data_IF_976523505190
#
_entry.id   IF_976523505190
#
_cell.length_a   1.000
_cell.length_b   1.000
_cell.length_c   1.000
_cell.angle_alpha   90.00
_cell.angle_beta   90.00
_cell.angle_gamma   90.00
#
_symmetry.space_group_name_H-M   'P 1'
#
loop_
_entity.id
_entity.type
_entity.pdbx_description
1 polymer ?
#
# COMPACT_ATOMS: atom_id res chain seq x y z
N UNK A 1 50.58 5.40 -66.04
CA UNK A 1 50.63 4.25 -64.75
C UNK A 1 49.69 4.29 -64.23
N UNK A 2 48.36 4.04 -64.30
CA UNK A 2 47.04 4.60 -63.65
C UNK A 2 46.78 3.81 -62.29
N UNK A 3 46.45 4.09 -61.55
CA UNK A 3 45.73 3.74 -60.14
C UNK A 3 43.87 3.48 -60.21
N UNK A 4 43.74 2.84 -59.65
CA UNK A 4 42.19 2.23 -60.08
C UNK A 4 41.36 2.65 -58.90
N UNK A 5 40.11 2.70 -59.63
CA UNK A 5 38.89 3.24 -58.67
C UNK A 5 38.64 2.87 -57.74
N UNK A 6 37.96 3.74 -56.72
CA UNK A 6 37.23 3.04 -55.66
C UNK A 6 35.99 3.14 -55.86
N UNK A 7 34.49 1.69 -55.92
CA UNK A 7 33.61 1.61 -55.75
C UNK A 7 33.00 2.09 -54.45
N UNK A 8 32.36 3.13 -54.23
CA UNK A 8 31.13 3.68 -53.56
C UNK A 8 30.45 2.94 -53.11
N UNK A 9 29.46 2.10 -52.20
CA UNK A 9 28.54 1.56 -52.08
C UNK A 9 27.54 2.37 -51.52
N UNK A 10 26.68 2.82 -52.07
CA UNK A 10 26.05 3.68 -51.32
C UNK A 10 24.34 2.74 -50.69
N UNK A 11 24.70 3.24 -49.52
CA UNK A 11 23.86 2.19 -48.31
C UNK A 11 22.29 2.68 -49.38
N UNK A 12 21.54 1.72 -49.63
CA UNK A 12 19.86 1.90 -49.76
C UNK A 12 19.59 3.04 -48.66
N UNK A 13 19.41 2.83 -47.35
CA UNK A 13 18.81 3.89 -46.49
C UNK A 13 19.36 5.04 -46.86
N UNK A 14 20.14 6.15 -47.42
CA UNK A 14 20.73 7.44 -47.64
C UNK A 14 19.97 7.97 -48.56
N UNK A 15 18.80 7.76 -49.28
CA UNK A 15 18.43 8.27 -50.04
C UNK A 15 16.78 8.43 -50.03
N UNK A 16 16.71 8.21 -48.62
CA UNK A 16 15.16 8.02 -47.97
C UNK A 16 14.87 9.23 -47.27
N UNK A 17 14.04 10.19 -47.70
CA UNK A 17 13.26 11.71 -47.41
C UNK A 17 12.62 11.01 -45.92
N UNK A 18 13.19 11.91 -44.34
CA UNK A 18 13.32 11.90 -43.31
C UNK A 18 11.34 11.37 -43.26
N UNK A 19 10.56 12.22 -43.95
CA UNK A 19 9.05 12.33 -44.01
C UNK A 19 8.54 10.44 -44.18
N UNK A 20 9.02 10.28 -45.20
CA UNK A 20 8.77 8.68 -45.65
C UNK A 20 9.16 7.59 -44.56
N UNK A 21 10.38 7.61 -44.30
CA UNK A 21 10.99 6.51 -42.94
C UNK A 21 9.88 6.45 -42.29
N UNK A 22 9.40 7.53 -41.71
CA UNK A 22 8.22 7.26 -40.38
C UNK A 22 7.39 6.31 -40.72
N UNK A 23 6.50 6.84 -42.09
CA UNK A 23 5.73 6.32 -43.12
C UNK A 23 5.50 4.65 -43.07
N UNK A 24 6.83 4.71 -43.96
CA UNK A 24 7.69 3.20 -43.73
C UNK A 24 7.66 2.47 -42.82
N UNK A 25 8.22 2.69 -41.43
CA UNK A 25 8.14 1.98 -40.08
C UNK A 25 7.08 2.00 -39.47
N UNK A 26 5.63 2.62 -39.85
CA UNK A 26 4.36 2.39 -39.37
C UNK A 26 3.76 1.64 -40.23
N UNK A 27 3.70 1.01 -41.67
CA UNK A 27 3.57 0.39 -42.13
C UNK A 27 4.11 -0.77 -42.24
N UNK A 28 5.15 -1.16 -42.09
CA UNK A 28 5.81 -2.24 -41.63
C UNK A 28 5.45 -2.90 -40.17
N UNK A 29 5.35 -1.73 -39.36
CA UNK A 29 4.84 -2.49 -38.27
C UNK A 29 3.23 -3.12 -37.54
N UNK A 30 2.21 -1.99 -38.62
CA UNK A 30 1.06 -2.65 -39.07
C UNK A 30 0.63 -4.11 -39.36
N UNK A 31 1.50 -4.41 -40.43
CA UNK A 31 1.76 -5.67 -41.26
C UNK A 31 2.33 -6.95 -40.20
N UNK A 32 3.37 -6.51 -39.56
CA UNK A 32 4.00 -7.18 -38.72
C UNK A 32 2.82 -7.93 -37.40
N UNK A 33 2.45 -6.99 -36.92
CA UNK A 33 0.88 -6.95 -35.61
C UNK A 33 -0.08 -7.92 -36.50
N UNK A 34 -0.68 -7.67 -37.87
CA UNK A 34 -1.50 -8.21 -38.16
C UNK A 34 -1.42 -9.95 -38.55
N UNK A 35 -0.03 -10.14 -38.80
CA UNK A 35 0.19 -11.58 -39.44
C UNK A 35 0.40 -12.57 -38.25
N UNK A 36 0.88 -11.88 -36.99
CA UNK A 36 0.56 -13.07 -35.63
C UNK A 36 -0.64 -13.19 -35.01
N UNK A 37 -1.53 -12.02 -35.32
CA UNK A 37 -3.26 -11.89 -35.35
C UNK A 37 -3.85 -12.46 -35.91
N UNK A 38 -3.40 -12.57 -37.13
CA UNK A 38 -4.20 -13.97 -38.18
C UNK A 38 -3.70 -15.28 -38.09
N UNK A 39 -2.16 -15.84 -37.37
CA UNK A 39 -1.87 -16.59 -37.26
C UNK A 39 -2.73 -17.72 -36.03
N UNK A 40 -2.60 -16.75 -35.13
CA UNK A 40 -3.49 -17.07 -33.67
C UNK A 40 -4.57 -16.96 -33.65
N UNK A 41 -5.57 -16.51 -34.77
CA UNK A 41 -7.12 -16.63 -34.77
C UNK A 41 -7.14 -17.44 -36.12
N UNK A 42 -6.31 -17.69 -36.89
CA UNK A 42 -6.52 -18.45 -38.37
C UNK A 42 -6.45 -20.34 -37.62
N UNK A 43 -5.61 -20.16 -36.53
CA UNK A 43 -5.56 -21.84 -36.34
C UNK A 43 -7.19 -22.21 -35.71
N UNK A 44 -7.94 -21.67 -35.38
CA UNK A 44 -9.30 -22.39 -34.63
C UNK A 44 -10.40 -22.68 -35.70
N UNK A 45 -9.99 -22.51 -37.07
CA UNK A 45 -11.28 -22.49 -38.32
C UNK A 45 -10.86 -23.29 -39.12
N UNK A 46 -9.85 -23.93 -39.54
CA UNK A 46 -9.48 -24.85 -40.42
C UNK A 46 -8.56 -26.37 -39.93
N UNK A 47 -9.29 -26.94 -38.43
CA UNK A 47 -8.70 -28.41 -38.38
C UNK A 47 -9.38 -28.81 -37.09
N UNK A 48 -10.87 -29.35 -37.90
CA UNK A 48 -11.92 -29.66 -36.30
C UNK A 48 -11.57 -30.29 -34.75
N UNK A 49 -11.45 -29.98 -34.13
CA UNK A 49 -12.02 -30.08 -33.06
C UNK A 49 -11.83 -29.23 -31.85
N UNK A 50 -12.66 -28.32 -31.73
CA UNK A 50 -12.60 -27.59 -29.98
C UNK A 50 -13.91 -28.25 -29.35
N UNK A 51 -13.20 -29.53 -29.13
CA UNK A 51 -14.34 -30.00 -27.52
C UNK A 51 -13.86 -29.45 -26.29
N UNK A 52 -14.86 -28.73 -25.71
CA UNK A 52 -14.82 -28.38 -24.04
C UNK A 52 -15.36 -29.62 -23.63
N UNK A 53 -14.95 -29.45 -22.54
CA UNK A 53 -15.10 -30.95 -21.58
C UNK A 53 -15.90 -32.48 -22.00
N UNK A 54 -14.73 -33.37 -21.27
CA UNK A 54 -15.08 -34.58 -20.69
C UNK A 54 -13.54 -35.04 -20.24
N UNK A 55 -13.75 -34.83 -18.65
CA UNK A 55 -12.87 -35.64 -18.14
C UNK A 55 -13.60 -37.04 -17.30
N UNK A 56 -13.95 -38.03 -18.28
CA UNK A 56 -14.21 -39.35 -18.18
C UNK A 56 -13.00 -40.00 -17.36
N UNK A 57 -13.12 -40.59 -16.12
CA UNK A 57 -12.10 -41.53 -15.39
C UNK A 57 -12.77 -42.93 -15.45
N UNK A 58 -12.72 -43.23 -16.39
CA UNK A 58 -12.46 -45.11 -15.96
C UNK A 58 -11.13 -44.93 -17.08
N UNK A 59 -10.21 -45.95 -16.82
CA UNK A 59 -10.36 -47.50 -16.48
C UNK A 59 -9.50 -47.98 -15.05
N UNK A 60 -9.81 -48.55 -14.42
CA UNK A 60 -8.98 -49.69 -13.40
C UNK A 60 -7.68 -50.13 -14.05
N UNK A 61 -6.03 -49.92 -13.18
CA UNK A 61 -5.65 -51.02 -12.41
C UNK A 61 -4.45 -50.60 -11.79
N UNK A 62 -4.12 -50.16 -10.91
CA UNK A 62 -3.30 -50.49 -9.85
C UNK A 62 -3.86 -50.37 -8.40
N UNK A 63 -4.41 -51.10 -7.24
CA UNK A 63 -4.43 -50.90 -6.10
C UNK A 63 -3.50 -50.89 -5.38
N UNK A 64 -3.00 -50.16 -4.42
CA UNK A 64 -2.70 -50.24 -3.13
C UNK A 64 -2.78 -49.18 -2.27
N UNK A 65 -4.14 -49.37 -1.77
CA UNK A 65 -3.78 -48.92 -0.40
C UNK A 65 -4.18 -47.10 0.25
N UNK A 66 -5.09 -46.67 0.27
CA UNK A 66 -5.41 -45.69 0.88
C UNK A 66 -6.73 -45.54 1.49
N UNK A 67 -7.16 -45.91 2.77
CA UNK A 67 -8.34 -46.35 3.49
C UNK A 67 -8.99 -44.94 3.82
N UNK A 68 -9.36 -44.11 3.05
CA UNK A 68 -10.57 -42.76 3.71
C UNK A 68 -11.64 -43.04 4.41
N UNK A 69 -11.39 -43.19 5.41
CA UNK A 69 -12.82 -43.51 6.53
C UNK A 69 -13.50 -42.52 6.74
N UNK A 70 -14.90 -42.63 5.25
CA UNK A 70 -16.09 -41.26 5.68
C UNK A 70 -16.52 -41.68 7.43
N UNK A 71 -16.73 -40.09 8.01
CA UNK A 71 -17.54 -40.45 9.37
C UNK A 71 -18.35 -39.82 9.39
N UNK A 72 -19.44 -40.33 9.24
CA UNK A 72 -21.29 -39.80 9.38
C UNK A 72 -21.08 -38.56 10.71
N UNK A 73 -21.99 -37.67 10.40
CA UNK A 73 -22.22 -36.92 11.23
C UNK A 73 -23.34 -36.95 12.77
N UNK A 74 -22.64 -37.05 14.12
CA UNK A 74 -24.07 -37.45 15.29
C UNK A 74 -23.53 -36.23 15.49
N UNK A 75 -23.92 -35.75 16.65
CA UNK A 75 -24.04 -33.88 17.40
C UNK A 75 -23.77 -34.29 18.26
N UNK A 76 -22.29 -33.13 18.65
CA UNK A 76 -21.70 -32.96 20.21
C UNK A 76 -20.60 -32.79 20.18
N UNK A 77 -20.44 -31.34 19.57
CA UNK A 77 -18.72 -30.70 20.05
C UNK A 77 -18.42 -29.48 19.31
N UNK A 78 -18.55 -28.45 20.55
CA UNK A 78 -18.11 -27.45 20.52
C UNK A 78 -18.13 -26.07 19.31
N UNK A 79 -19.24 -25.02 19.95
CA UNK A 79 -19.07 -24.03 19.46
C UNK A 79 -18.03 -23.54 19.45
N UNK A 80 -17.15 -23.49 18.08
CA UNK A 80 -15.95 -22.72 17.82
C UNK A 80 -16.15 -21.46 17.98
N UNK A 81 -15.80 -20.65 19.12
CA UNK A 81 -15.85 -19.13 19.11
C UNK A 81 -15.49 -18.41 17.98
N UNK A 82 -16.21 -17.83 16.95
CA UNK A 82 -15.69 -16.97 15.86
C UNK A 82 -14.64 -16.06 17.01
N UNK A 83 -13.39 -15.82 16.46
CA UNK A 83 -12.16 -15.03 17.58
C UNK A 83 -12.61 -13.58 17.14
N UNK A 84 -13.08 -13.03 18.14
CA UNK A 84 -13.08 -11.40 18.41
C UNK A 84 -11.63 -10.81 18.86
N UNK A 85 -11.72 -9.69 18.10
CA UNK A 85 -10.57 -9.63 18.04
C UNK A 85 -9.51 -9.31 19.05
N UNK A 86 -8.53 -9.96 19.21
CA UNK A 86 -8.39 -10.60 20.29
C UNK A 86 -6.81 -9.59 20.82
N UNK A 87 -7.30 -8.27 21.06
CA UNK A 87 -6.42 -7.64 22.23
C UNK A 87 -6.93 -6.24 21.49
N UNK A 88 -6.78 -5.05 22.87
CA UNK A 88 -6.44 -4.00 22.46
C UNK A 88 -4.90 -3.36 21.98
N UNK A 89 -5.03 -2.66 20.83
CA UNK A 89 -3.64 -2.42 20.45
C UNK A 89 -2.54 -2.03 21.28
N UNK A 90 -1.81 -1.95 21.85
CA UNK A 90 -0.54 -2.11 22.85
C UNK A 90 0.06 -1.36 21.90
N UNK A 91 -0.32 0.27 23.02
CA UNK A 91 0.80 1.32 22.54
C UNK A 91 2.48 0.67 23.48
N UNK A 92 3.22 1.30 22.61
CA UNK A 92 5.12 0.97 22.91
C UNK A 92 5.70 2.11 22.82
N UNK A 93 7.32 1.98 23.21
CA UNK A 93 8.13 3.38 22.95
C UNK A 93 8.53 3.52 22.01
N UNK A 94 8.54 2.56 20.94
CA UNK A 94 8.16 3.05 19.74
C UNK A 94 7.79 3.36 18.45
N UNK A 95 6.42 4.02 19.25
CA UNK A 95 5.09 4.62 18.51
C UNK A 95 5.72 6.39 18.95
N UNK A 96 4.78 6.91 17.59
CA UNK A 96 5.21 8.45 17.97
C UNK A 96 3.92 8.94 18.16
N UNK A 97 3.97 9.44 19.26
CA UNK A 97 2.87 9.71 20.32
C UNK A 97 3.05 11.82 19.92
N UNK A 98 1.92 12.12 20.18
CA UNK A 98 1.60 13.86 19.51
C UNK A 98 0.66 13.93 21.02
N UNK A 99 1.25 15.11 21.97
CA UNK A 99 0.33 15.21 23.21
C UNK A 99 0.99 15.25 24.56
N UNK A 100 0.32 14.57 25.49
CA UNK A 100 0.75 14.04 26.95
C UNK A 100 1.03 12.86 26.48
N UNK A 101 2.46 12.11 27.04
CA UNK A 101 2.49 10.42 26.58
C UNK A 101 1.95 9.71 28.19
N UNK A 102 1.46 10.79 28.87
CA UNK A 102 0.65 10.27 30.60
C UNK A 102 -0.65 10.30 30.24
N UNK A 103 -1.05 10.28 28.99
CA UNK A 103 -2.82 10.83 29.04
C UNK A 103 -3.63 9.50 29.55
N UNK A 104 -4.38 9.78 29.81
CA UNK A 104 -5.48 8.53 30.59
C UNK A 104 -6.22 7.81 29.34
N UNK A 105 -6.18 8.83 27.91
CA UNK A 105 -6.95 8.23 26.64
C UNK A 105 -6.31 8.28 25.73
N UNK A 106 -5.61 6.92 25.00
CA UNK A 106 -5.04 6.93 24.07
C UNK A 106 -6.25 6.70 22.61
N UNK A 107 -5.46 7.66 22.13
CA UNK A 107 -5.87 7.73 20.33
C UNK A 107 -5.02 7.29 19.13
N UNK A 108 -5.29 5.39 18.99
CA UNK A 108 -4.63 4.71 17.64
C UNK A 108 -5.01 5.25 16.51
N UNK A 109 -4.32 5.90 15.76
CA UNK A 109 -4.84 5.88 14.22
C UNK A 109 -4.02 5.41 13.20
N UNK A 110 -4.48 4.22 12.47
CA UNK A 110 -3.60 3.61 11.48
C UNK A 110 -4.16 4.53 10.29
N UNK A 111 -3.45 4.77 9.39
CA UNK A 111 -3.50 5.95 8.62
C UNK A 111 -2.31 5.94 7.52
N UNK A 112 -2.88 6.05 6.40
CA UNK A 112 -2.00 6.00 5.11
C UNK A 112 -2.03 7.13 5.07
N UNK A 113 -1.09 8.02 3.99
CA UNK A 113 -0.75 9.74 4.50
C UNK A 113 -0.79 9.87 2.60
N UNK A 114 -1.06 9.18 1.74
CA UNK A 114 -1.44 9.16 0.17
C UNK A 114 -3.57 9.01 0.90
N UNK A 115 -3.45 8.59 1.64
CA UNK A 115 -5.61 8.38 1.58
C UNK A 115 -6.04 9.98 1.66
N UNK A 116 -7.06 10.16 0.77
CA UNK A 116 -7.87 11.44 1.52
C UNK A 116 -8.66 11.39 2.09
N UNK A 117 -9.09 10.27 2.46
CA UNK A 117 -9.70 10.25 3.62
C UNK A 117 -8.79 10.36 5.39
N UNK A 118 -8.28 10.03 5.13
CA UNK A 118 -6.82 10.50 6.33
C UNK A 118 -6.34 12.06 6.27
N UNK A 119 -6.65 12.21 5.08
CA UNK A 119 -5.95 14.00 5.04
C UNK A 119 -6.80 14.71 5.66
N UNK A 120 -8.77 14.44 5.31
CA UNK A 120 -9.57 15.02 5.69
C UNK A 120 -9.98 14.70 7.36
N UNK A 121 -9.46 13.70 7.84
CA UNK A 121 -9.32 12.93 9.06
C UNK A 121 -7.95 13.81 9.98
N UNK A 122 -6.96 13.96 9.53
CA UNK A 122 -5.66 14.97 10.31
C UNK A 122 -6.31 16.12 10.87
N UNK A 123 -7.32 17.00 10.36
CA UNK A 123 -7.64 18.35 10.69
C UNK A 123 -7.94 17.83 11.94
N UNK A 124 -9.50 16.80 12.38
CA UNK A 124 -10.55 16.21 13.56
C UNK A 124 -9.33 16.01 14.29
N UNK A 125 -8.13 15.66 14.23
CA UNK A 125 -7.04 14.52 15.25
C UNK A 125 -6.65 16.04 15.59
N UNK A 126 -6.15 16.84 15.03
CA UNK A 126 -5.08 18.23 15.33
C UNK A 126 -6.48 19.26 16.47
N UNK A 127 -7.51 19.04 15.65
CA UNK A 127 -7.99 19.81 16.93
C UNK A 127 -8.91 19.02 18.36
N UNK A 128 -8.72 17.54 17.93
CA UNK A 128 -8.82 17.37 19.23
C UNK A 128 -7.79 17.35 20.35
N UNK A 129 -6.42 17.31 19.93
CA UNK A 129 -5.25 17.43 20.31
C UNK A 129 -5.27 19.11 21.14
N UNK A 130 -5.64 19.92 20.22
CA UNK A 130 -6.19 20.99 21.15
C UNK A 130 -7.07 21.43 21.74
N UNK A 131 -7.73 20.99 22.17
CA UNK A 131 -9.40 20.59 22.92
C UNK A 131 -8.68 19.87 24.59
N UNK A 132 -7.89 18.55 24.01
CA UNK A 132 -7.77 17.71 25.15
C UNK A 132 -6.54 17.10 25.09
N UNK A 133 -5.25 18.20 24.87
CA UNK A 133 -3.71 18.28 24.91
C UNK A 133 -3.41 17.67 26.35
N UNK A 134 -3.84 17.46 27.56
CA UNK A 134 -3.66 17.02 28.85
C UNK A 134 -3.91 15.36 28.93
N UNK A 135 -5.13 15.22 28.76
CA UNK A 135 -6.39 14.19 28.68
C UNK A 135 -6.22 13.35 27.68
N UNK A 136 -5.80 13.23 26.10
CA UNK A 136 -5.44 12.71 25.27
C UNK A 136 -3.78 12.58 24.65
N UNK A 137 -3.66 11.33 24.86
CA UNK A 137 -2.85 11.24 23.66
C UNK A 137 -2.88 10.46 22.30
N UNK A 138 -2.38 10.81 21.03
CA UNK A 138 -2.44 10.24 19.62
C UNK A 138 -1.53 10.05 18.97
N UNK A 139 -1.72 8.73 19.43
CA UNK A 139 -0.65 7.66 18.29
C UNK A 139 -0.61 7.55 17.20
N UNK A 140 0.30 7.86 16.32
CA UNK A 140 0.14 7.07 15.12
C UNK A 140 0.70 6.18 14.53
N UNK A 141 0.13 4.95 13.90
CA UNK A 141 0.53 4.03 12.89
C UNK A 141 0.38 3.83 11.52
N UNK A 142 1.55 3.81 10.65
CA UNK A 142 1.21 3.50 9.28
C UNK A 142 0.51 2.51 8.94
N UNK A 143 -0.32 2.69 8.23
CA UNK A 143 -0.95 1.47 7.40
C UNK A 143 -1.02 1.92 5.90
N UNK A 144 -0.06 1.46 4.50
CA UNK A 144 -0.28 2.14 3.33
C UNK A 144 -0.67 1.09 2.68
N UNK A 145 -1.85 1.40 2.01
CA UNK A 145 -3.06 0.72 1.40
C UNK A 145 -2.11 0.50 -0.37
N UNK A 146 -2.14 -1.00 -0.76
CA UNK A 146 -1.39 -1.04 -1.94
C UNK A 146 -1.81 -0.60 -3.22
N UNK A 147 -2.72 0.36 -3.03
CA UNK A 147 -3.66 1.21 -4.20
C UNK A 147 -2.78 2.06 -4.26
N UNK A 148 -1.94 2.46 -3.19
CA UNK A 148 -1.89 4.05 -3.08
C UNK A 148 0.08 4.26 -3.08
N UNK A 149 0.72 4.61 -4.30
CA UNK A 149 1.89 4.13 -4.60
C UNK A 149 2.73 5.62 -3.87
N UNK A 150 2.01 5.81 -3.43
CA UNK A 150 3.13 7.07 -2.77
C UNK A 150 3.44 6.59 -0.81
N UNK A 151 2.22 5.73 -0.16
CA UNK A 151 1.87 5.37 0.86
C UNK A 151 3.05 4.88 1.86
N UNK A 152 3.69 3.43 0.85
CA UNK A 152 4.74 3.32 1.29
C UNK A 152 6.10 4.45 1.67
N UNK A 153 6.40 4.80 0.29
CA UNK A 153 7.59 5.22 1.06
C UNK A 153 7.33 6.91 1.61
N UNK A 154 5.95 7.73 1.43
CA UNK A 154 6.10 8.87 2.02
C UNK A 154 5.95 8.22 3.69
N UNK A 155 5.64 6.88 4.01
CA UNK A 155 5.29 6.67 5.54
C UNK A 155 7.13 6.24 5.65
N UNK A 156 7.56 5.94 4.85
CA UNK A 156 9.64 5.38 4.85
C UNK A 156 9.82 7.29 5.27
N UNK A 157 9.42 7.86 4.03
CA UNK A 157 10.08 9.37 4.29
C UNK A 157 10.14 9.81 5.89
N UNK A 158 8.60 9.97 6.47
CA UNK A 158 8.36 10.59 7.43
C UNK A 158 8.90 9.44 9.02
N UNK A 159 9.32 8.55 8.76
CA UNK A 159 10.35 7.55 9.97
C UNK A 159 11.36 7.82 9.87
N UNK A 160 12.14 8.24 8.40
CA UNK A 160 13.61 8.71 8.34
C UNK A 160 13.71 9.73 8.83
N UNK A 161 12.62 11.19 8.91
CA UNK A 161 12.62 12.49 9.85
C UNK A 161 12.46 12.13 11.13
N UNK A 162 11.82 11.34 11.70
CA UNK A 162 11.91 10.82 13.41
C UNK A 162 13.37 10.52 13.50
N UNK A 163 13.97 10.00 13.04
CA UNK A 163 15.38 9.65 13.32
C UNK A 163 16.23 11.23 14.10
N UNK A 164 15.62 12.37 13.62
CA UNK A 164 16.36 14.10 13.23
C UNK A 164 14.97 14.51 14.78
N UNK A 165 13.68 13.96 15.27
CA UNK A 165 12.60 14.37 15.80
C UNK A 165 11.55 14.87 15.34
N UNK A 166 11.74 14.90 14.04
CA UNK A 166 11.07 15.64 13.39
C UNK A 166 9.80 15.04 12.47
N UNK A 167 9.06 13.58 13.22
CA UNK A 167 8.06 12.99 12.59
C UNK A 167 6.92 13.66 12.24
N UNK A 168 6.41 14.43 13.47
CA UNK A 168 4.72 14.83 13.22
C UNK A 168 4.94 16.17 12.19
N UNK A 169 5.95 17.13 12.37
CA UNK A 169 6.00 18.11 11.69
C UNK A 169 6.22 17.80 10.05
N UNK A 170 7.08 16.90 10.08
CA UNK A 170 6.98 16.20 8.39
C UNK A 170 5.79 15.45 8.06
N UNK A 171 5.14 14.54 8.64
CA UNK A 171 3.88 13.93 8.72
C UNK A 171 2.63 15.19 7.75
N UNK A 172 2.70 16.12 9.01
CA UNK A 172 1.56 17.40 9.18
C UNK A 172 2.18 17.64 7.54
N UNK A 173 3.09 18.47 7.35
CA UNK A 173 3.16 18.91 6.17
C UNK A 173 2.92 17.49 4.63
N UNK A 174 3.16 16.39 4.81
CA UNK A 174 2.39 15.59 3.66
C UNK A 174 1.70 15.30 3.55
N UNK A 175 0.45 15.07 4.95
CA UNK A 175 -0.84 14.77 4.52
C UNK A 175 -1.43 15.71 4.36
N UNK A 176 -1.13 17.32 4.46
CA UNK A 176 -1.83 18.28 3.99
C UNK A 176 -1.17 18.61 2.14
N UNK A 177 -0.32 17.79 1.62
CA UNK A 177 0.00 18.26 0.70
C UNK A 177 0.03 17.10 -0.59
N UNK A 178 -0.72 16.09 -0.35
CA UNK A 178 -1.01 14.99 -0.80
C UNK A 178 -0.66 15.06 -2.48
N UNK A 179 -1.07 15.92 -2.74
CA UNK A 179 -0.53 16.38 -4.41
C UNK A 179 0.70 16.13 -4.75
N UNK A 180 1.56 16.54 -3.93
CA UNK A 180 3.13 16.63 -4.21
C UNK A 180 3.81 15.63 -4.07
N UNK A 181 3.22 14.23 -3.39
CA UNK A 181 3.96 13.19 -2.64
C UNK A 181 4.82 12.66 -4.16
N UNK A 182 6.29 12.24 -3.74
CA UNK A 182 7.05 12.26 -4.34
C UNK A 182 8.22 11.96 -3.89
N UNK A 183 9.55 11.36 -4.18
CA UNK A 183 10.56 11.34 -3.56
C UNK A 183 11.08 13.13 -3.83
N UNK A 184 11.43 13.62 -4.67
CA UNK A 184 11.51 14.81 -4.45
C UNK A 184 10.89 15.71 -3.73
N UNK A 185 9.71 15.78 -3.81
CA UNK A 185 8.92 16.54 -2.35
C UNK A 185 9.26 15.73 -1.18
N UNK A 186 9.53 14.98 -0.99
CA UNK A 186 9.69 14.21 0.37
C UNK A 186 11.50 15.07 0.79
N UNK A 187 12.28 15.02 -0.26
CA UNK A 187 14.10 15.44 0.09
C UNK A 187 13.48 17.07 0.51
N UNK A 188 12.44 17.71 -0.69
CA UNK A 188 12.43 19.06 -0.26
C UNK A 188 11.68 19.18 1.02
N UNK A 189 10.67 18.47 1.70
CA UNK A 189 10.21 18.98 2.84
C UNK A 189 11.45 18.08 4.16
N UNK A 190 12.06 17.66 3.93
CA UNK A 190 13.15 17.37 4.95
C UNK A 190 14.60 18.76 4.92
N UNK A 191 14.85 18.95 4.13
CA UNK A 191 15.30 20.54 3.64
C UNK A 191 14.83 21.74 4.35
N UNK A 192 13.26 21.78 4.07
CA UNK A 192 12.63 22.66 4.50
C UNK A 192 12.22 23.04 6.32
N UNK A 193 12.31 21.61 6.89
CA UNK A 193 12.71 21.51 8.12
C UNK A 193 13.96 21.19 8.81
N UNK A 194 15.07 21.81 8.12
CA UNK A 194 16.46 21.99 8.36
C UNK A 194 16.90 20.27 8.65
N UNK A 195 16.48 19.40 8.36
CA UNK A 195 17.03 17.58 8.39
C UNK A 195 18.53 17.98 8.16
N UNK A 196 19.26 17.32 8.70
CA UNK A 196 20.59 16.60 7.75
C UNK A 196 20.04 15.77 6.43
N UNK A 197 19.96 16.45 5.62
CA UNK A 197 19.68 16.09 4.03
C UNK A 197 20.20 14.60 4.09
N UNK A 198 21.46 14.57 3.95
CA UNK A 198 22.45 13.57 3.39
C UNK A 198 22.01 11.69 4.41
N UNK A 199 21.90 12.28 6.12
CA UNK A 199 21.38 11.13 6.83
C UNK A 199 19.78 10.94 6.47
N UNK A 200 18.31 12.07 5.91
CA UNK A 200 17.57 11.38 5.48
C UNK A 200 17.38 10.65 4.24
N UNK A 201 18.04 11.01 3.44
CA UNK A 201 18.59 10.93 2.18
C UNK A 201 18.89 9.03 2.47
N UNK A 202 20.15 8.91 3.18
CA UNK A 202 20.70 7.66 2.88
C UNK A 202 19.49 6.56 3.87
N UNK A 203 18.78 6.81 4.54
CA UNK A 203 17.67 6.33 5.40
C UNK A 203 16.63 6.03 4.59
N UNK A 204 16.62 6.96 3.56
CA UNK A 204 14.89 6.79 2.73
C UNK A 204 15.61 5.74 1.49
N UNK A 205 16.90 5.79 0.86
CA UNK A 205 17.06 5.57 -0.29
C UNK A 205 17.27 3.47 0.29
N UNK A 206 17.61 3.29 1.61
CA UNK A 206 17.69 1.83 1.79
C UNK A 206 16.49 1.15 2.55
N UNK A 207 15.41 2.30 2.38
CA UNK A 207 14.18 2.12 3.16
C UNK A 207 14.09 1.65 4.40
N UNK A 208 14.76 1.95 5.37
CA UNK A 208 14.92 1.50 6.62
C UNK A 208 13.99 1.34 7.36
N UNK A 209 12.90 1.86 7.30
CA UNK A 209 11.68 1.60 8.53
C UNK A 209 10.75 0.87 7.39
N UNK A 210 11.19 -0.25 6.19
CA UNK A 210 9.93 -0.38 5.88
C UNK A 210 9.63 -2.08 6.99
N UNK A 211 10.06 -2.49 7.47
CA UNK A 211 10.14 -4.03 8.14
C UNK A 211 8.50 -3.36 9.16
N UNK A 212 9.49 -1.95 10.05
CA UNK A 212 8.41 -1.72 10.84
C UNK A 212 7.20 -1.14 10.50
N UNK A 213 7.25 -0.45 9.44
CA UNK A 213 5.86 -0.30 8.58
C UNK A 213 4.66 -1.42 7.86
N UNK A 214 5.47 -1.97 7.71
CA UNK A 214 4.61 -3.88 7.45
C UNK A 214 4.39 -4.33 8.92
N UNK A 215 5.19 -4.64 10.01
CA UNK A 215 4.69 -4.88 10.75
C UNK A 215 3.55 -4.07 11.72
N UNK A 216 3.57 -2.64 11.60
CA UNK A 216 2.46 -1.95 12.05
C UNK A 216 0.94 -1.94 11.35
N UNK A 217 0.93 -2.42 9.62
CA UNK A 217 -0.11 -2.93 8.93
C UNK A 217 -0.57 -4.05 9.38
N UNK A 218 0.16 -4.70 9.32
CA UNK A 218 -0.60 -6.47 9.86
C UNK A 218 -0.76 -6.31 11.39
N UNK A 219 -0.62 -5.53 12.45
CA UNK A 219 -0.94 -5.33 13.25
C UNK A 219 -2.41 -4.64 13.38
N UNK A 220 -2.19 -3.55 12.45
CA UNK A 220 -3.88 -3.20 12.23
C UNK A 220 -4.86 -3.94 11.93
N UNK A 221 -4.16 -4.81 11.10
CA UNK A 221 -4.89 -5.71 10.42
C UNK A 221 -5.61 -6.99 11.34
N UNK A 222 -4.25 -7.35 11.88
CA UNK A 222 -5.16 -8.46 13.07
C UNK A 222 -6.15 -8.14 14.16
N UNK A 223 -5.85 -6.38 14.43
CA UNK A 223 -7.15 -5.85 15.40
C UNK A 223 -8.27 -5.06 14.36
N UNK A 224 -8.30 -5.90 13.14
CA UNK A 224 -9.58 -5.47 12.71
C UNK A 224 -9.64 -4.29 11.90
N UNK A 225 -8.27 -3.40 11.61
CA UNK A 225 -8.50 -2.45 10.59
C UNK A 225 -8.32 -3.05 9.36
N UNK A 226 -9.27 -2.36 8.17
CA UNK A 226 -9.70 -3.23 7.05
C UNK A 226 -9.44 -1.65 5.94
N UNK A 227 -9.19 -0.40 6.67
CA UNK A 227 -9.12 0.49 5.57
C UNK A 227 -8.69 1.63 6.55
N UNK A 228 -8.53 2.53 5.43
CA UNK A 228 -7.81 4.13 6.58
C UNK A 228 -8.64 5.39 6.19
N UNK A 229 -8.89 6.33 7.46
CA UNK A 229 -8.33 5.99 9.05
C UNK A 229 -9.19 4.79 9.14
N UNK A 230 -8.38 4.37 10.49
CA UNK A 230 -8.83 2.77 10.97
C UNK A 230 -8.43 3.29 12.76
N UNK A 231 -9.11 3.90 12.97
CA UNK A 231 -8.85 4.11 14.92
C UNK A 231 -9.65 3.58 16.32
N UNK A 232 -8.54 3.54 17.24
CA UNK A 232 -9.51 2.89 18.42
C UNK A 232 -9.23 4.14 19.26
N UNK A 233 -10.16 4.27 20.52
CA UNK A 233 -10.41 5.24 21.33
C UNK A 233 -9.74 4.42 22.54
N UNK A 234 -9.16 4.10 23.46
CA UNK A 234 -8.36 3.22 24.38
C UNK A 234 -8.77 4.30 25.57
N UNK A 235 -9.48 3.52 26.50
CA UNK A 235 -9.51 4.19 28.19
C UNK A 235 -8.36 3.68 29.30
N UNK A 236 -8.36 3.93 30.10
CA UNK A 236 -7.40 3.57 31.29
C UNK A 236 -7.47 1.95 31.57
N UNK A 237 -8.22 1.71 31.58
CA UNK A 237 -8.42 0.17 31.62
C UNK A 237 -8.12 -0.65 30.59
N UNK A 238 -7.83 0.20 29.29
CA UNK A 238 -7.33 -0.89 28.37
C UNK A 238 -8.89 -1.20 27.42
N UNK A 239 -10.06 -0.63 28.48
CA UNK A 239 -11.41 -1.11 27.01
C UNK A 239 -11.45 -0.03 25.83
N UNK A 240 -11.45 -0.55 24.53
CA UNK A 240 -11.31 -0.39 23.34
C UNK A 240 -12.46 0.13 22.54
N UNK A 241 -12.73 1.24 21.85
CA UNK A 241 -14.13 1.62 21.07
C UNK A 241 -13.92 1.93 19.93
N UNK A 242 -13.73 1.33 18.35
CA UNK A 242 -13.36 1.47 16.98
C UNK A 242 -13.88 2.61 16.73
N UNK A 243 -13.12 3.71 16.24
CA UNK A 243 -14.08 4.10 15.17
C UNK A 243 -12.92 4.10 13.74
N UNK A 244 -14.12 4.31 12.73
CA UNK A 244 -13.79 3.55 11.38
C UNK A 244 -14.06 4.86 10.74
N UNK A 245 -13.29 5.46 9.74
CA UNK A 245 -13.44 6.14 8.46
C UNK A 245 -12.54 8.11 9.01
N UNK A 246 -13.12 8.63 8.33
CA UNK A 246 -12.97 10.25 8.77
C UNK A 246 -14.31 10.99 8.86
N UNK A 247 -14.81 10.64 10.81
CA UNK A 247 -15.40 10.67 11.18
C UNK A 247 -15.28 12.89 11.85
N UNK A 248 -16.36 13.18 12.12
CA UNK A 248 -15.94 14.90 12.37
C UNK A 248 -15.74 14.93 13.73
N UNK A 249 -15.14 16.00 14.29
CA UNK A 249 -14.30 16.16 15.36
C UNK A 249 -15.62 15.66 16.23
N UNK A 250 -16.85 16.25 15.96
CA UNK A 250 -17.98 15.98 17.55
C UNK A 250 -18.33 14.30 17.54
N UNK A 251 -18.26 13.98 16.64
CA UNK A 251 -18.15 12.34 16.57
C UNK A 251 -16.93 11.30 17.35
N UNK A 252 -16.03 11.97 17.13
CA UNK A 252 -14.46 11.78 18.16
C UNK A 252 -14.83 12.20 19.30
N UNK A 253 -14.86 13.84 19.34
CA UNK A 253 -15.54 14.22 21.15
C UNK A 253 -16.45 13.08 21.75
N UNK A 254 -17.02 12.73 21.10
CA UNK A 254 -18.53 11.74 22.01
C UNK A 254 -17.94 10.30 22.67
N UNK A 255 -17.21 10.27 21.45
CA UNK A 255 -16.30 8.73 21.99
C UNK A 255 -14.79 9.17 23.14
N UNK A 256 -14.47 10.33 23.22
CA UNK A 256 -13.87 10.74 24.00
C UNK A 256 -14.56 10.80 25.29
N UNK A 257 -15.91 11.64 25.05
CA UNK A 257 -16.35 12.16 26.47
C UNK A 257 -16.90 11.08 27.24
N UNK A 258 -17.00 9.69 26.12
CA UNK A 258 -17.85 8.54 26.50
C UNK A 258 -16.85 7.62 28.07
N UNK A 259 -15.59 8.10 27.77
CA UNK A 259 -14.29 7.06 28.73
C UNK A 259 -13.72 8.11 29.40
N UNK A 260 -14.17 9.31 29.47
CA UNK A 260 -13.75 10.52 30.56
C UNK A 260 -14.40 10.64 31.65
N UNK A 261 -14.89 9.07 31.94
CA UNK A 261 -15.13 9.34 33.33
C UNK A 261 -15.25 9.88 34.89
#
# INVERSE_FOLDING_TARGET
MDNPLQHHTKNFFDSIPSKQAFWLGFITAILSLGTVGFILLGGCILGGDCSINKVTVADKALAENIQVNAVDPTPGAGVIPDPTPTGVPVVTDDDHIRGNKDAKITIIVYSDIQCPYCARFHPTMQQVMTDYSDSVRWVYRHFPLSFHPEALPSANAAECASEQGKFWEYLDILVENQGSLGKDYYAQVAADLKLNTTQWQDCFDSSKYQDKIEAQAQAGSAAGVSGTPGSFVIDEDGNAIPIKGALPYDSVKAAIDSVLK
#
